data_IF_926805137391
#
_entry.id   IF_926805137391
#
_cell.length_a   1.000
_cell.length_b   1.000
_cell.length_c   1.000
_cell.angle_alpha   90.00
_cell.angle_beta   90.00
_cell.angle_gamma   90.00
#
_symmetry.space_group_name_H-M   'P 1'
#
loop_
_entity.id
_entity.type
_entity.pdbx_description
1 polymer ?
#
# COMPACT_ATOMS: atom_id res chain seq x y z
N UNK A 1 -19.18 70.88 11.71
CA UNK A 1 -20.10 70.38 10.75
C UNK A 1 -19.30 70.21 9.50
N UNK A 2 -19.39 68.86 8.60
CA UNK A 2 -18.82 68.74 7.34
C UNK A 2 -17.34 68.87 6.81
N UNK A 3 -16.78 67.85 6.81
CA UNK A 3 -17.27 66.70 5.55
C UNK A 3 -16.89 67.97 4.52
N UNK A 4 -16.03 67.38 3.18
CA UNK A 4 -14.83 66.21 2.61
C UNK A 4 -13.65 66.49 1.89
N UNK A 5 -12.89 66.40 1.39
CA UNK A 5 -12.20 64.62 1.48
C UNK A 5 -10.72 64.92 1.42
N UNK A 6 -10.04 63.82 2.44
CA UNK A 6 -8.73 63.04 1.92
C UNK A 6 -8.85 61.77 1.46
N UNK A 7 -8.15 61.40 0.22
CA UNK A 7 -7.80 60.38 -0.30
C UNK A 7 -7.18 59.78 -0.02
N UNK A 8 -7.23 58.57 1.14
CA UNK A 8 -5.87 57.96 1.84
C UNK A 8 -6.24 56.40 0.80
N UNK A 9 -4.74 57.12 -0.14
CA UNK A 9 -4.38 55.72 -1.06
C UNK A 9 -4.12 54.24 0.53
N UNK A 10 -5.22 53.34 0.61
CA UNK A 10 -5.10 52.35 1.47
C UNK A 10 -4.03 51.05 -0.03
N UNK A 11 -3.14 51.12 0.75
CA UNK A 11 -2.21 49.78 0.50
C UNK A 11 -3.03 48.75 0.61
N UNK A 12 -3.61 48.43 -0.09
CA UNK A 12 -4.61 46.95 -0.50
C UNK A 12 -3.75 46.05 -1.18
N UNK A 13 -2.36 45.24 -0.25
CA UNK A 13 -1.56 44.63 -0.53
C UNK A 13 -3.14 43.23 -0.87
N UNK A 14 -3.45 43.32 -1.32
CA UNK A 14 -4.23 41.66 -1.79
C UNK A 14 -3.55 40.30 -1.65
N UNK A 15 -3.98 39.71 -0.55
CA UNK A 15 -3.15 38.84 -0.32
C UNK A 15 -3.71 36.94 -0.97
N UNK A 16 -3.40 37.29 -2.43
CA UNK A 16 -3.84 36.45 -3.23
C UNK A 16 -2.65 35.52 -3.26
N UNK A 17 -3.93 33.98 -2.70
CA UNK A 17 -2.92 32.92 -2.63
C UNK A 17 -2.06 32.39 -3.94
N UNK A 18 -0.94 32.22 -3.45
CA UNK A 18 0.02 31.70 -4.74
C UNK A 18 -0.59 30.58 -5.52
N UNK A 19 -1.41 30.26 -6.84
CA UNK A 19 -1.27 29.50 -7.52
C UNK A 19 -0.14 28.99 -7.86
N UNK A 20 0.06 27.84 -7.71
CA UNK A 20 0.98 26.88 -8.01
C UNK A 20 -0.08 26.17 -9.39
N UNK A 21 1.13 25.49 -10.55
CA UNK A 21 0.79 24.90 -11.46
C UNK A 21 0.44 23.49 -10.71
N UNK A 22 -0.32 22.58 -11.64
CA UNK A 22 -0.75 21.33 -11.09
C UNK A 22 0.52 20.82 -11.30
N UNK A 23 0.85 19.88 -10.42
CA UNK A 23 1.92 18.73 -10.22
C UNK A 23 1.12 17.82 -10.59
N UNK A 24 1.54 16.63 -11.34
CA UNK A 24 1.34 15.41 -11.67
C UNK A 24 1.74 14.37 -10.36
N UNK A 25 0.46 13.75 -9.87
CA UNK A 25 0.74 13.37 -8.62
C UNK A 25 0.75 11.93 -8.83
N UNK A 26 1.46 10.60 -8.39
CA UNK A 26 1.24 8.98 -8.14
C UNK A 26 0.01 8.72 -7.85
N UNK A 27 -0.77 8.35 -8.93
CA UNK A 27 -2.40 8.03 -8.46
C UNK A 27 -2.39 6.53 -7.66
N UNK A 28 -0.94 5.68 -7.69
CA UNK A 28 -1.55 4.69 -6.99
C UNK A 28 0.23 4.00 -6.78
N UNK A 29 0.09 3.55 -5.40
CA UNK A 29 1.34 2.43 -5.10
C UNK A 29 1.31 0.71 -5.71
N UNK A 30 2.03 0.29 -6.66
CA UNK A 30 2.02 -0.98 -7.32
C UNK A 30 3.33 -1.86 -6.28
N UNK A 31 2.78 -3.13 -5.50
CA UNK A 31 2.94 -4.10 -4.97
C UNK A 31 3.74 -4.94 -6.14
N UNK A 32 4.92 -5.27 -6.17
CA UNK A 32 5.13 -6.72 -7.32
C UNK A 32 5.55 -7.82 -6.60
N UNK A 33 3.86 -8.56 -6.20
CA UNK A 33 3.62 -9.56 -5.87
C UNK A 33 4.03 -10.73 -6.11
N UNK A 34 4.89 -11.18 -7.38
CA UNK A 34 5.76 -12.28 -7.55
C UNK A 34 7.28 -12.15 -6.93
N UNK A 35 7.93 -10.79 -6.81
CA UNK A 35 8.55 -10.75 -5.85
C UNK A 35 8.82 -11.03 -4.40
N UNK A 36 7.39 -10.27 -3.94
CA UNK A 36 7.21 -10.42 -2.52
C UNK A 36 7.51 -11.60 -1.72
N UNK A 37 7.72 -11.43 -0.43
CA UNK A 37 8.03 -12.15 0.81
C UNK A 37 7.67 -11.18 1.96
N UNK A 38 7.76 -12.23 3.32
CA UNK A 38 7.53 -11.60 4.61
C UNK A 38 8.33 -10.70 5.01
N UNK A 39 9.33 -10.68 4.31
CA UNK A 39 10.67 -9.92 4.72
C UNK A 39 11.32 -8.99 3.47
N UNK A 40 10.74 -9.11 2.45
CA UNK A 40 11.31 -8.04 1.13
C UNK A 40 9.99 -7.55 0.40
N UNK A 41 9.87 -6.63 -0.19
CA UNK A 41 9.01 -6.51 -1.26
C UNK A 41 9.46 -5.18 -1.98
N UNK A 42 8.82 -5.59 -3.41
CA UNK A 42 9.78 -3.85 -4.07
C UNK A 42 8.53 -3.08 -4.54
N UNK A 43 8.24 -1.93 -4.62
CA UNK A 43 6.96 -1.19 -4.82
C UNK A 43 7.22 -0.42 -6.01
N UNK A 44 6.42 0.33 -6.55
CA UNK A 44 6.58 0.98 -7.48
C UNK A 44 5.78 2.21 -7.44
N UNK A 45 5.94 3.43 -7.64
CA UNK A 45 4.96 4.35 -8.11
C UNK A 45 5.39 5.15 -9.04
N UNK A 46 4.29 5.78 -9.42
CA UNK A 46 4.16 6.64 -10.68
C UNK A 46 3.27 7.55 -11.05
N UNK A 47 2.81 8.41 -11.70
CA UNK A 47 3.82 9.53 -12.37
C UNK A 47 4.42 10.63 -11.27
N UNK A 48 5.94 10.79 -11.21
CA UNK A 48 6.53 11.71 -10.38
C UNK A 48 6.61 13.26 -11.23
N UNK A 49 6.60 13.94 -11.06
CA UNK A 49 7.32 15.10 -11.76
C UNK A 49 9.07 15.39 -11.48
N UNK A 50 9.30 15.39 -12.57
CA UNK A 50 10.83 15.40 -12.83
C UNK A 50 11.58 15.88 -11.50
N UNK A 51 12.70 15.10 -10.91
CA UNK A 51 13.42 15.34 -9.76
C UNK A 51 12.54 14.91 -8.12
N UNK A 52 10.98 14.74 -8.35
CA UNK A 52 10.29 14.63 -6.87
C UNK A 52 11.00 12.70 -6.74
N UNK A 53 11.00 12.51 -7.85
CA UNK A 53 11.86 10.35 -7.58
C UNK A 53 12.87 10.73 -6.62
N UNK A 54 13.92 11.44 -7.20
CA UNK A 54 14.96 11.19 -5.73
C UNK A 54 14.18 12.40 -4.45
N UNK A 55 13.61 13.12 -4.80
CA UNK A 55 13.60 13.66 -3.24
C UNK A 55 12.48 12.90 -2.31
N UNK A 56 11.68 12.00 -3.02
CA UNK A 56 10.43 10.83 -2.48
C UNK A 56 11.34 9.67 -2.09
N UNK A 57 11.96 9.45 -2.48
CA UNK A 57 13.06 7.75 -2.87
C UNK A 57 13.96 8.27 -1.87
N UNK A 58 14.47 9.03 -1.54
CA UNK A 58 15.82 9.53 -0.50
C UNK A 58 15.08 9.35 0.66
N UNK A 59 13.90 10.40 0.78
CA UNK A 59 13.34 11.10 2.21
C UNK A 59 12.90 9.42 2.79
N UNK A 60 12.04 8.57 1.99
CA UNK A 60 11.49 7.55 2.33
C UNK A 60 12.63 6.54 2.78
N UNK A 61 14.13 6.35 1.90
CA UNK A 61 14.76 5.36 2.38
C UNK A 61 15.17 6.43 3.84
N UNK A 62 15.63 7.03 4.10
CA UNK A 62 15.96 7.78 5.59
C UNK A 62 15.17 7.15 6.48
N UNK A 63 14.31 7.98 6.48
CA UNK A 63 12.69 7.35 7.60
C UNK A 63 13.10 6.20 7.85
N UNK A 64 12.49 4.95 6.66
CA UNK A 64 12.48 3.71 6.98
C UNK A 64 13.53 3.22 7.45
N UNK A 65 14.93 3.87 7.52
CA UNK A 65 15.79 3.48 8.32
C UNK A 65 15.91 3.65 9.55
N UNK A 66 16.16 5.34 9.74
CA UNK A 66 16.00 5.35 11.12
C UNK A 66 14.81 5.38 12.00
N UNK A 67 13.68 5.72 11.27
CA UNK A 67 12.38 6.60 12.32
C UNK A 67 11.41 5.83 12.70
N UNK A 68 11.25 4.31 12.19
CA UNK A 68 10.27 3.09 12.55
C UNK A 68 10.80 2.67 14.13
N UNK A 69 9.36 2.39 15.09
CA UNK A 69 9.71 1.78 15.96
C UNK A 69 9.64 0.38 16.29
N UNK A 70 10.83 -0.12 17.24
CA UNK A 70 10.82 -1.52 17.04
C UNK A 70 11.72 -1.86 18.65
N UNK A 71 11.29 -3.26 18.86
CA UNK A 71 12.25 -3.96 20.65
C UNK A 71 13.28 -4.11 20.26
N UNK A 72 14.35 -4.19 21.31
CA UNK A 72 14.99 -4.41 21.28
C UNK A 72 16.10 -5.13 22.68
N UNK A 73 16.95 -5.46 22.58
CA UNK A 73 17.24 -6.03 24.27
C UNK A 73 18.60 -4.52 24.41
N UNK A 74 18.41 -4.08 25.63
CA UNK A 74 19.08 -2.49 26.30
C UNK A 74 19.77 -3.29 27.46
N UNK A 75 19.72 -4.24 28.33
CA UNK A 75 20.55 -4.34 29.40
C UNK A 75 20.57 -5.96 29.48
N UNK A 76 21.65 -6.70 29.79
CA UNK A 76 21.87 -8.21 30.51
C UNK A 76 22.38 -8.45 31.82
N UNK A 77 21.79 -9.22 32.29
CA UNK A 77 21.98 -9.92 34.17
C UNK A 77 22.15 -11.25 33.62
N UNK A 78 23.59 -11.68 33.78
CA UNK A 78 23.69 -13.02 33.80
C UNK A 78 24.14 -13.56 35.31
N UNK A 79 23.75 -14.35 35.75
CA UNK A 79 24.12 -15.10 37.14
C UNK A 79 25.78 -15.71 37.42
N UNK A 80 26.17 -15.39 38.03
CA UNK A 80 27.71 -15.36 38.17
C UNK A 80 28.83 -14.82 38.01
N UNK A 81 28.47 -13.38 36.64
CA UNK A 81 28.80 -12.36 35.83
C UNK A 81 28.56 -10.97 36.87
N UNK A 82 29.92 -10.40 36.90
CA UNK A 82 30.03 -8.89 37.19
C UNK A 82 30.43 -8.05 36.00
N UNK A 83 30.70 -8.41 34.64
CA UNK A 83 31.44 -7.59 33.71
C UNK A 83 31.53 -8.28 32.64
N UNK A 84 31.34 -7.49 31.52
CA UNK A 84 31.56 -7.88 29.93
C UNK A 84 32.07 -8.81 29.53
N UNK A 85 33.75 -8.99 29.94
CA UNK A 85 34.84 -9.57 30.17
C UNK A 85 35.07 -10.41 30.75
N UNK A 86 34.07 -11.25 31.48
CA UNK A 86 34.40 -12.54 32.07
C UNK A 86 33.66 -13.55 31.42
N UNK A 87 34.44 -14.75 32.26
CA UNK A 87 34.05 -16.39 31.33
C UNK A 87 33.07 -16.85 32.08
N UNK A 88 32.30 -17.95 31.79
CA UNK A 88 31.34 -18.51 32.33
C UNK A 88 31.55 -20.09 32.47
N UNK A 89 31.65 -21.06 33.96
CA UNK A 89 32.62 -22.15 33.92
C UNK A 89 30.96 -22.87 33.52
N UNK A 90 31.58 -23.47 31.95
CA UNK A 90 30.55 -24.72 31.34
C UNK A 90 29.40 -23.59 30.76
N UNK A 91 30.14 -22.58 30.28
CA UNK A 91 29.97 -22.05 28.44
C UNK A 91 31.09 -22.55 27.96
N UNK A 92 30.52 -22.50 26.42
CA UNK A 92 31.86 -22.97 25.88
C UNK A 92 32.21 -21.35 25.02
N UNK A 93 31.22 -20.62 24.66
CA UNK A 93 31.28 -18.99 24.73
C UNK A 93 31.77 -18.54 26.17
N UNK A 94 32.50 -16.52 25.22
CA UNK A 94 32.70 -16.18 26.61
C UNK A 94 31.54 -14.89 26.79
N UNK A 95 31.56 -14.26 27.70
CA UNK A 95 30.20 -13.15 28.03
C UNK A 95 29.78 -12.40 26.82
N UNK A 96 31.43 -11.82 26.30
CA UNK A 96 31.43 -10.95 24.71
C UNK A 96 30.17 -11.53 23.97
N UNK A 97 30.55 -12.79 23.29
CA UNK A 97 30.02 -13.60 22.52
C UNK A 97 28.24 -13.79 22.78
N UNK A 98 28.18 -14.44 24.05
CA UNK A 98 26.68 -13.81 24.38
C UNK A 98 26.15 -13.02 24.04
N UNK A 99 26.75 -11.54 24.91
CA UNK A 99 26.06 -10.06 24.57
C UNK A 99 25.97 -10.05 22.72
N UNK A 100 27.01 -10.31 22.08
CA UNK A 100 26.83 -9.95 20.55
C UNK A 100 25.97 -11.25 19.89
N UNK A 101 25.96 -12.28 20.45
CA UNK A 101 24.54 -13.35 19.88
C UNK A 101 22.82 -12.56 20.48
N UNK A 102 22.84 -12.57 21.62
CA UNK A 102 21.66 -11.19 22.38
C UNK A 102 21.53 -9.92 21.27
N UNK A 103 22.24 -9.58 21.13
CA UNK A 103 22.10 -8.52 20.11
C UNK A 103 21.34 -8.89 18.62
N UNK A 104 21.48 -10.39 18.03
CA UNK A 104 20.84 -10.73 17.09
C UNK A 104 19.77 -11.35 17.43
N UNK A 105 19.29 -11.42 18.69
CA UNK A 105 17.18 -11.95 19.45
C UNK A 105 16.71 -10.70 18.73
N UNK A 106 15.71 -10.90 17.78
CA UNK A 106 14.39 -9.65 17.16
C UNK A 106 13.20 -9.93 18.20
N UNK A 107 12.46 -9.11 18.58
CA UNK A 107 11.41 -9.04 19.50
C UNK A 107 10.24 -8.09 18.17
N UNK A 108 9.00 -8.58 18.21
CA UNK A 108 7.79 -7.85 17.93
C UNK A 108 7.40 -7.76 19.46
N UNK A 109 6.93 -6.25 19.28
CA UNK A 109 6.52 -5.65 20.75
C UNK A 109 4.30 -5.33 20.41
N UNK A 110 4.04 -6.04 21.40
CA UNK A 110 2.98 -5.33 21.36
C UNK A 110 2.59 -4.17 22.66
N UNK A 111 3.18 -3.83 23.62
CA UNK A 111 3.40 -2.75 24.59
C UNK A 111 5.10 -1.83 24.47
N UNK A 112 5.06 -0.84 24.61
CA UNK A 112 5.65 0.27 24.64
C UNK A 112 6.90 0.05 26.35
N UNK A 113 5.99 -0.42 27.40
CA UNK A 113 6.70 -0.54 28.65
C UNK A 113 7.91 -1.34 28.33
N UNK A 114 9.34 -1.25 29.49
CA UNK A 114 10.16 -2.12 29.58
C UNK A 114 9.68 -3.16 30.19
N UNK A 115 10.19 -4.24 29.97
CA UNK A 115 10.31 -5.49 30.81
C UNK A 115 11.57 -6.13 30.94
N UNK A 116 11.53 -7.18 32.04
CA UNK A 116 12.87 -7.80 31.94
C UNK A 116 12.45 -9.17 31.57
N UNK A 117 12.71 -10.42 30.92
CA UNK A 117 12.38 -11.50 30.40
C UNK A 117 13.51 -12.46 30.86
N UNK A 118 12.97 -13.39 31.53
CA UNK A 118 14.45 -14.45 32.45
C UNK A 118 14.36 -15.38 31.41
N UNK A 119 15.74 -16.47 31.17
CA UNK A 119 16.35 -17.20 30.39
C UNK A 119 16.93 -18.06 31.46
N UNK A 120 16.15 -19.17 31.38
CA UNK A 120 16.63 -19.97 32.90
C UNK A 120 16.36 -21.23 32.63
N UNK A 121 17.41 -21.93 32.09
CA UNK A 121 17.71 -23.49 31.40
C UNK A 121 19.00 -24.29 31.99
N UNK A 122 18.38 -25.53 32.06
CA UNK A 122 19.53 -26.64 32.65
C UNK A 122 19.28 -27.65 32.26
N UNK A 123 20.30 -27.44 30.97
CA UNK A 123 20.64 -28.46 29.81
C UNK A 123 22.17 -28.61 29.25
N UNK A 124 22.19 -29.42 28.77
CA UNK A 124 23.71 -29.79 27.61
C UNK A 124 23.27 -29.34 26.32
N UNK A 125 24.01 -28.78 26.18
CA UNK A 125 23.90 -28.17 24.76
C UNK A 125 23.83 -26.93 24.03
N UNK A 126 23.35 -26.50 23.29
CA UNK A 126 22.81 -25.38 22.21
C UNK A 126 21.45 -24.51 23.28
N UNK A 127 21.80 -23.24 23.89
CA UNK A 127 20.53 -22.56 24.08
C UNK A 127 20.32 -21.75 23.33
N UNK A 128 18.97 -21.30 23.02
CA UNK A 128 18.14 -20.42 21.65
C UNK A 128 17.69 -19.36 22.48
N UNK A 129 17.21 -18.83 21.34
CA UNK A 129 16.13 -17.53 21.45
C UNK A 129 14.89 -18.06 21.70
N UNK A 130 14.46 -19.53 21.35
CA UNK A 130 13.24 -20.13 21.89
C UNK A 130 13.19 -20.91 23.49
N UNK A 131 14.33 -20.64 23.75
CA UNK A 131 14.27 -20.89 25.53
C UNK A 131 14.28 -19.64 26.31
N UNK A 132 13.99 -18.48 25.54
CA UNK A 132 13.18 -17.26 26.05
C UNK A 132 12.36 -17.29 27.03
N UNK A 133 12.21 -17.36 28.36
CA UNK A 133 10.02 -17.34 28.81
C UNK A 133 10.13 -16.25 28.19
N UNK A 134 8.75 -16.19 27.25
CA UNK A 134 7.93 -15.57 26.91
C UNK A 134 7.19 -14.50 27.40
N UNK A 135 6.96 -13.36 27.22
CA UNK A 135 5.94 -12.37 27.76
C UNK A 135 4.62 -12.34 27.00
N UNK A 136 3.57 -11.68 27.16
CA UNK A 136 2.32 -11.81 26.47
C UNK A 136 2.66 -9.88 25.32
N UNK A 137 3.76 -9.15 26.13
CA UNK A 137 4.12 -8.04 25.25
C UNK A 137 5.39 -8.05 24.56
N UNK A 138 6.11 -8.89 24.03
CA UNK A 138 7.07 -9.36 23.55
C UNK A 138 7.16 -11.11 22.89
N UNK A 139 7.46 -10.81 21.85
CA UNK A 139 6.96 -12.19 21.19
C UNK A 139 8.86 -12.27 20.18
N UNK A 140 9.44 -13.03 20.35
CA UNK A 140 10.72 -13.63 19.90
C UNK A 140 10.65 -14.13 18.59
N UNK A 141 11.02 -12.97 17.65
CA UNK A 141 10.84 -13.03 15.95
C UNK A 141 11.45 -14.55 15.42
N UNK A 142 13.06 -14.65 15.53
CA UNK A 142 14.17 -15.52 15.85
C UNK A 142 14.53 -17.13 16.57
N UNK A 143 13.54 -17.24 16.71
CA UNK A 143 13.36 -18.71 18.03
C UNK A 143 14.74 -19.25 17.58
N UNK A 144 15.65 -19.23 16.65
CA UNK A 144 16.88 -20.64 16.29
C UNK A 144 17.63 -19.56 16.40
N UNK A 145 17.67 -18.38 16.96
CA UNK A 145 19.20 -17.94 17.10
C UNK A 145 19.84 -18.40 18.32
N UNK A 146 20.85 -19.01 17.83
CA UNK A 146 21.91 -19.24 18.98
C UNK A 146 22.33 -18.33 20.08
N UNK A 147 22.22 -18.45 21.49
CA UNK A 147 22.92 -17.17 22.62
C UNK A 147 23.97 -17.88 22.91
N UNK A 148 24.31 -19.39 23.24
CA UNK A 148 25.21 -19.95 23.97
C UNK A 148 25.50 -21.42 23.98
N UNK A 149 25.94 -22.13 24.21
CA UNK A 149 26.34 -23.72 24.23
C UNK A 149 26.95 -24.02 25.65
N UNK A 150 26.01 -25.07 25.87
CA UNK A 150 26.50 -25.41 27.59
C UNK A 150 27.46 -27.13 27.45
N UNK A 151 29.10 -26.96 27.97
CA UNK A 151 29.23 -27.82 27.63
C UNK A 151 28.93 -29.19 28.75
N UNK A 152 28.28 -28.97 29.33
CA UNK A 152 27.76 -30.28 30.84
C UNK A 152 26.53 -29.60 30.85
N UNK A 153 26.14 -30.38 31.75
CA UNK A 153 24.64 -30.16 32.31
C UNK A 153 24.81 -28.79 33.62
N UNK A 154 24.62 -27.84 33.11
CA UNK A 154 24.95 -26.48 34.15
C UNK A 154 23.74 -25.60 34.14
N UNK A 155 23.26 -24.95 35.10
CA UNK A 155 22.36 -24.01 35.27
C UNK A 155 22.89 -22.78 34.37
N UNK A 156 21.93 -22.38 33.49
CA UNK A 156 22.01 -20.59 33.17
C UNK A 156 21.15 -20.00 33.24
N UNK A 157 21.08 -18.85 34.43
CA UNK A 157 20.08 -18.14 34.62
C UNK A 157 20.72 -16.43 34.28
N UNK A 158 19.94 -15.89 33.22
CA UNK A 158 20.34 -14.77 32.72
C UNK A 158 18.89 -13.96 32.51
N UNK A 159 18.92 -12.65 33.11
CA UNK A 159 17.67 -11.54 33.17
C UNK A 159 18.10 -10.67 31.59
N UNK A 160 17.05 -10.42 30.80
CA UNK A 160 17.15 -9.77 29.63
C UNK A 160 15.90 -8.74 29.68
N UNK A 161 16.76 -7.46 29.51
CA UNK A 161 15.49 -6.53 29.44
C UNK A 161 15.72 -6.02 28.17
N UNK A 162 14.18 -5.78 28.06
CA UNK A 162 13.76 -5.42 26.56
C UNK A 162 12.97 -4.08 26.58
N UNK A 163 13.38 -3.28 25.36
CA UNK A 163 12.75 -1.77 25.29
C UNK A 163 12.61 -1.40 23.81
N UNK A 164 11.17 -0.60 23.78
CA UNK A 164 11.06 -0.38 22.22
C UNK A 164 11.60 1.11 21.86
N UNK A 165 12.39 1.51 20.93
CA UNK A 165 12.88 2.27 20.50
C UNK A 165 12.94 2.81 19.40
N UNK A 166 13.75 3.57 18.75
CA UNK A 166 13.95 3.84 17.23
C UNK A 166 15.52 3.79 17.03
N UNK A 167 15.84 3.54 16.16
CA UNK A 167 17.08 3.76 15.24
C UNK A 167 17.97 3.03 16.21
N UNK A 168 19.00 3.36 16.70
CA UNK A 168 20.33 2.60 17.21
C UNK A 168 20.41 3.88 18.75
N UNK A 169 20.54 3.04 19.94
CA UNK A 169 21.17 3.16 21.00
C UNK A 169 22.98 2.74 21.41
N UNK A 170 23.36 3.26 22.05
CA UNK A 170 24.88 2.69 22.01
C UNK A 170 24.77 2.20 23.78
N UNK A 171 25.58 1.02 24.12
CA UNK A 171 25.47 0.66 25.65
C UNK A 171 25.39 1.72 26.45
N UNK A 172 26.22 2.94 26.36
CA UNK A 172 26.35 4.05 27.13
C UNK A 172 24.90 4.84 27.31
N UNK A 173 24.65 5.07 26.10
CA UNK A 173 23.02 5.47 26.55
C UNK A 173 22.00 4.75 27.21
N UNK A 174 21.98 3.62 26.62
CA UNK A 174 21.18 2.17 28.05
C UNK A 174 21.46 2.11 29.43
N UNK A 175 22.69 2.95 30.13
CA UNK A 175 23.55 2.41 30.77
C UNK A 175 22.34 3.71 32.35
N UNK A 176 21.81 3.02 33.27
CA UNK A 176 21.12 3.54 34.22
C UNK A 176 21.69 3.96 35.54
N UNK A 177 21.31 4.99 35.97
CA UNK A 177 21.88 5.67 37.27
C UNK A 177 21.42 4.32 38.39
N UNK A 178 22.09 3.93 39.42
CA UNK A 178 22.05 3.30 39.92
C UNK A 178 21.69 2.10 40.09
N UNK A 179 21.79 1.47 38.30
CA UNK A 179 22.20 0.13 37.98
C UNK A 179 22.88 -0.57 39.27
N UNK A 180 22.58 -2.01 39.54
CA UNK A 180 23.25 -2.97 40.53
C UNK A 180 23.99 -3.52 39.47
N UNK A 181 25.41 -4.01 40.35
CA UNK A 181 26.81 -4.71 39.68
C UNK A 181 26.03 -6.06 38.78
N UNK A 182 26.59 -6.22 37.65
CA UNK A 182 26.60 -7.38 37.25
C UNK A 182 25.17 -6.95 36.14
N UNK A 183 24.74 -5.86 35.55
CA UNK A 183 24.20 -5.41 34.71
C UNK A 183 25.18 -5.08 33.80
N UNK A 184 24.94 -5.58 32.55
CA UNK A 184 25.41 -5.23 31.43
C UNK A 184 24.47 -4.72 30.80
N UNK A 185 24.79 -3.16 30.12
CA UNK A 185 24.22 -2.23 29.14
C UNK A 185 25.00 -2.60 27.37
N UNK A 186 23.62 -2.83 26.87
CA UNK A 186 24.10 -3.40 25.70
C UNK A 186 23.74 -2.44 24.53
N UNK A 187 24.51 -2.68 22.93
CA UNK A 187 24.34 -1.32 21.97
C UNK A 187 22.57 -2.19 21.56
N UNK A 188 21.80 -1.47 21.48
CA UNK A 188 20.17 -1.71 20.99
C UNK A 188 19.93 -0.97 18.94
N UNK A 189 19.74 -2.36 18.68
CA UNK A 189 19.27 -2.02 17.41
C UNK A 189 17.86 -2.12 17.19
N UNK A 190 16.81 -0.74 17.17
CA UNK A 190 15.57 -1.19 17.17
C UNK A 190 15.13 -0.84 15.89
N UNK A 191 15.70 -0.68 14.88
CA UNK A 191 15.30 -0.36 13.72
C UNK A 191 14.99 -2.06 13.26
N UNK A 192 13.52 -1.58 12.61
CA UNK A 192 13.37 -3.06 12.05
C UNK A 192 13.38 -3.46 10.30
N UNK A 193 13.91 -2.78 9.75
CA UNK A 193 14.26 -2.67 8.06
C UNK A 193 16.00 -2.56 8.26
N UNK A 194 16.48 -3.98 7.78
CA UNK A 194 17.96 -3.83 7.42
C UNK A 194 18.44 -3.40 6.13
N UNK A 195 17.49 -2.89 5.08
CA UNK A 195 17.65 -2.58 3.85
C UNK A 195 16.94 -1.54 3.24
N UNK A 196 16.98 -0.76 2.86
CA UNK A 196 16.19 0.02 1.64
C UNK A 196 17.11 0.43 0.31
N UNK A 197 16.84 0.33 -0.88
CA UNK A 197 17.67 0.56 -1.97
C UNK A 197 15.89 1.23 -2.78
N UNK A 198 16.43 2.54 -3.53
CA UNK A 198 15.34 3.11 -4.10
C UNK A 198 16.34 3.05 -5.19
N UNK A 199 15.57 3.16 -6.66
CA UNK A 199 16.16 3.77 -7.63
C UNK A 199 14.84 4.75 -8.85
N UNK A 200 15.32 5.12 -9.36
CA UNK A 200 14.72 6.30 -10.37
C UNK A 200 14.70 5.89 -11.72
N UNK A 201 13.89 5.69 -12.39
CA UNK A 201 13.82 5.35 -13.91
C UNK A 201 12.39 6.94 -14.76
N UNK A 202 12.50 6.81 -16.19
CA UNK A 202 11.79 7.95 -16.75
C UNK A 202 10.57 6.93 -17.00
N UNK A 203 9.87 6.88 -17.14
CA UNK A 203 8.00 7.07 -17.22
C UNK A 203 7.39 7.90 -18.22
N UNK A 204 6.82 6.91 -19.13
CA UNK A 204 5.89 8.19 -20.33
C UNK A 204 4.18 8.23 -19.71
N UNK A 205 4.04 9.46 -19.45
CA UNK A 205 2.75 9.08 -19.35
C UNK A 205 2.11 10.20 -20.66
N UNK A 206 0.94 9.25 -21.20
CA UNK A 206 0.49 10.08 -22.78
C UNK A 206 1.37 10.00 -23.62
N UNK A 207 1.47 11.52 -24.01
CA UNK A 207 2.76 11.95 -25.02
C UNK A 207 3.67 12.45 -24.49
N UNK A 208 3.98 12.66 -22.87
CA UNK A 208 4.94 13.17 -22.59
C UNK A 208 5.84 12.24 -21.65
N UNK A 209 7.23 12.25 -21.68
CA UNK A 209 8.12 11.14 -21.72
C UNK A 209 9.22 11.32 -20.50
N UNK A 210 9.01 12.58 -19.65
CA UNK A 210 9.83 13.15 -18.74
C UNK A 210 9.57 13.16 -17.05
N UNK A 211 8.44 12.04 -16.44
CA UNK A 211 7.75 11.94 -15.32
C UNK A 211 8.96 11.10 -14.93
N UNK A 212 9.34 11.26 -13.84
CA UNK A 212 10.55 9.97 -12.17
C UNK A 212 9.04 8.76 -12.28
N UNK A 213 9.75 7.43 -12.28
CA UNK A 213 9.47 6.62 -11.56
C UNK A 213 9.85 6.10 -10.38
N UNK A 214 9.30 6.09 -9.10
CA UNK A 214 10.40 5.31 -8.38
C UNK A 214 9.96 4.17 -7.87
N UNK A 215 10.81 3.57 -8.13
CA UNK A 215 10.90 1.73 -7.54
C UNK A 215 11.84 1.88 -6.13
N UNK A 216 11.00 1.45 -5.07
CA UNK A 216 11.54 1.42 -3.64
C UNK A 216 11.67 -0.47 -3.31
N UNK A 217 13.07 -0.95 -3.21
CA UNK A 217 13.32 -2.00 -2.57
C UNK A 217 13.72 -2.01 -0.95
N UNK A 218 12.55 -2.74 -0.77
CA UNK A 218 12.93 -2.79 1.17
C UNK A 218 13.05 -3.82 1.82
N UNK A 219 13.61 -3.75 2.86
CA UNK A 219 13.75 -5.07 3.45
C UNK A 219 13.19 -5.57 4.70
N UNK A 220 12.89 -6.08 5.26
CA UNK A 220 12.84 -6.01 6.84
C UNK A 220 13.04 -7.12 7.33
N UNK A 221 13.09 -7.17 8.93
CA UNK A 221 13.67 -8.25 9.91
C UNK A 221 12.93 -9.32 10.17
N UNK A 222 11.64 -9.28 9.41
CA UNK A 222 10.73 -10.25 10.28
C UNK A 222 9.70 -9.40 11.28
N UNK A 223 10.21 -8.18 12.07
CA UNK A 223 9.56 -7.48 13.04
C UNK A 223 8.49 -6.79 12.64
N UNK A 224 8.36 -6.13 11.37
CA UNK A 224 7.89 -5.89 10.22
C UNK A 224 7.29 -6.17 9.18
N UNK A 225 6.17 -6.13 8.55
CA UNK A 225 6.01 -6.66 6.90
C UNK A 225 6.57 -5.10 6.38
N UNK A 226 7.20 -5.63 4.96
CA UNK A 226 7.68 -4.67 4.10
C UNK A 226 6.66 -3.25 3.71
N UNK A 227 5.36 -3.49 3.81
CA UNK A 227 4.10 -2.75 3.56
C UNK A 227 3.84 -2.39 4.63
N UNK A 228 3.79 -2.79 5.56
CA UNK A 228 3.28 -2.09 6.89
C UNK A 228 4.79 -0.69 7.11
N UNK A 229 6.03 -1.25 7.24
CA UNK A 229 7.24 -0.15 7.19
C UNK A 229 7.07 0.86 6.56
N UNK A 230 6.95 0.73 5.06
CA UNK A 230 6.29 1.67 3.94
C UNK A 230 5.49 3.22 4.28
N UNK A 231 4.54 2.17 5.35
CA UNK A 231 2.94 3.13 5.44
C UNK A 231 3.62 4.09 6.57
N UNK A 232 4.19 3.29 7.20
CA UNK A 232 4.53 4.02 8.63
C UNK A 232 5.61 5.05 8.67
N UNK A 233 6.42 4.79 7.89
CA UNK A 233 7.45 5.88 7.34
C UNK A 233 6.69 6.79 6.21
N UNK A 234 5.71 6.73 5.89
CA UNK A 234 5.17 7.78 4.90
C UNK A 234 4.30 8.62 5.99
N UNK A 235 3.81 8.28 6.76
CA UNK A 235 3.30 9.06 7.73
C UNK A 235 4.10 9.64 8.25
N UNK A 236 5.13 8.71 9.26
CA UNK A 236 6.20 9.47 9.88
C UNK A 236 6.62 11.18 9.02
N UNK A 237 6.76 11.08 7.21
CA UNK A 237 7.64 11.81 6.69
C UNK A 237 6.23 13.28 6.58
N UNK A 238 5.09 12.77 6.17
CA UNK A 238 3.89 13.56 6.25
C UNK A 238 3.45 14.93 7.26
N UNK A 239 3.96 14.05 8.26
CA UNK A 239 3.66 14.81 9.76
C UNK A 239 4.56 15.80 10.53
N UNK A 240 6.04 15.10 9.80
CA UNK A 240 7.10 15.83 9.61
C UNK A 240 6.78 17.34 8.63
N UNK A 241 6.05 17.33 7.98
CA UNK A 241 6.18 18.09 6.53
C UNK A 241 4.73 19.51 7.23
N UNK A 242 3.52 18.51 7.81
CA UNK A 242 2.69 19.34 8.49
C UNK A 242 2.79 20.79 9.17
N UNK A 243 4.23 20.87 10.10
CA UNK A 243 4.98 22.14 10.38
C UNK A 243 5.19 23.26 9.50
N UNK A 244 5.41 22.47 8.11
CA UNK A 244 5.72 23.71 7.35
C UNK A 244 4.32 23.86 6.55
N UNK A 245 3.13 23.15 6.41
CA UNK A 245 1.91 23.39 5.91
C UNK A 245 1.75 24.90 6.44
N UNK A 246 1.21 24.54 8.16
CA UNK A 246 0.22 24.83 9.41
C UNK A 246 1.37 26.73 9.07
N UNK A 247 2.28 27.00 8.83
CA UNK A 247 2.65 28.02 9.35
C UNK A 247 2.09 29.56 8.03
N UNK A 248 1.19 29.37 6.99
CA UNK A 248 0.34 29.67 6.01
C UNK A 248 -0.88 29.36 5.51
N UNK A 249 -1.42 28.20 6.09
CA UNK A 249 -2.50 27.62 5.27
C UNK A 249 -3.15 28.16 4.11
N UNK A 250 -3.62 29.46 4.33
CA UNK A 250 -4.29 30.41 3.13
C UNK A 250 -3.41 31.12 2.01
N UNK A 251 -1.93 30.65 2.38
CA UNK A 251 -0.88 31.24 1.18
C UNK A 251 -0.43 30.48 0.13
N UNK A 252 -1.09 29.32 -0.05
CA UNK A 252 -0.52 28.66 -1.25
C UNK A 252 -1.74 27.15 -1.46
N UNK A 253 -2.45 27.75 -2.97
CA UNK A 253 -3.28 26.76 -3.55
C UNK A 253 -3.33 26.20 -4.43
N UNK A 254 -3.39 24.96 -4.50
CA UNK A 254 -2.98 24.16 -5.87
C UNK A 254 -4.04 24.54 -6.53
N UNK A 255 -3.93 24.37 -8.20
CA UNK A 255 -5.04 24.31 -9.03
C UNK A 255 -5.17 22.59 -9.24
N UNK A 256 -6.09 22.49 -9.03
CA UNK A 256 -6.71 20.89 -9.07
C UNK A 256 -6.95 20.89 -10.90
N UNK A 257 -6.96 19.81 -11.20
CA UNK A 257 -7.33 19.51 -12.14
C UNK A 257 -8.19 19.83 -13.17
N UNK A 258 -8.28 20.37 -13.77
CA UNK A 258 -9.52 21.28 -15.06
C UNK A 258 -10.50 20.29 -15.09
N UNK A 259 -11.56 19.96 -14.39
CA UNK A 259 -12.56 19.08 -14.31
C UNK A 259 -13.34 19.00 -15.82
N UNK A 260 -12.51 19.69 -17.00
CA UNK A 260 -13.56 19.34 -18.33
C UNK A 260 -13.70 18.10 -18.78
N UNK A 261 -12.39 17.38 -18.41
CA UNK A 261 -12.40 16.05 -18.46
C UNK A 261 -13.27 14.99 -17.34
N UNK A 262 -13.71 15.40 -16.68
CA UNK A 262 -14.30 15.25 -15.37
C UNK A 262 -15.85 15.44 -15.81
N UNK A 263 -16.23 16.32 -15.70
CA UNK A 263 -17.57 16.96 -15.93
C UNK A 263 -18.08 16.57 -17.40
N UNK A 264 -17.41 16.55 -18.68
CA UNK A 264 -17.89 16.25 -20.00
C UNK A 264 -17.86 14.32 -19.94
N UNK A 265 -17.32 13.79 -19.01
CA UNK A 265 -17.41 12.35 -19.00
C UNK A 265 -18.80 11.95 -17.97
N UNK A 266 -18.79 12.67 -16.82
CA UNK A 266 -19.73 12.63 -15.85
C UNK A 266 -21.06 13.13 -16.43
N UNK A 267 -21.46 14.10 -17.23
CA UNK A 267 -22.71 14.26 -17.91
C UNK A 267 -22.60 13.26 -19.02
N UNK A 268 -21.24 12.81 -20.07
CA UNK A 268 -22.03 11.58 -21.08
C UNK A 268 -22.19 10.17 -20.21
N UNK A 269 -21.13 10.03 -19.05
CA UNK A 269 -21.77 9.01 -18.09
C UNK A 269 -22.85 9.00 -17.45
N UNK A 270 -23.91 9.69 -16.97
CA UNK A 270 -25.33 10.58 -16.35
C UNK A 270 -26.22 10.19 -17.70
N UNK A 271 -25.78 10.65 -18.56
CA UNK A 271 -26.71 10.66 -20.02
C UNK A 271 -26.79 9.29 -20.79
N UNK A 272 -25.58 8.60 -20.71
CA UNK A 272 -25.29 6.92 -20.84
C UNK A 272 -26.20 5.70 -20.17
N UNK A 273 -25.87 6.29 -18.90
CA UNK A 273 -26.88 5.14 -17.89
C UNK A 273 -28.37 5.87 -17.31
N UNK A 274 -28.52 6.82 -18.19
CA UNK A 274 -30.33 7.02 -18.12
C UNK A 274 -30.86 5.73 -18.67
N UNK A 275 -31.96 6.27 -17.81
CA UNK A 275 -33.27 4.92 -18.37
C UNK A 275 -33.97 5.31 -19.89
N UNK A 276 -34.10 4.44 -20.73
CA UNK A 276 -34.73 4.47 -22.01
C UNK A 276 -36.22 5.15 -21.17
N UNK A 277 -36.77 4.61 -20.69
CA UNK A 277 -38.26 5.12 -19.82
C UNK A 277 -38.29 6.43 -19.66
N UNK A 278 -37.17 7.22 -19.34
CA UNK A 278 -36.60 8.53 -19.07
C UNK A 278 -36.67 9.72 -20.14
N UNK A 279 -36.44 8.88 -21.62
CA UNK A 279 -36.74 9.38 -23.09
C UNK A 279 -38.24 9.60 -22.92
N UNK A 280 -38.73 11.03 -23.81
CA UNK A 280 -39.84 10.95 -24.30
C UNK A 280 -40.30 10.11 -25.36
N UNK A 281 -40.45 8.58 -25.63
CA UNK A 281 -40.83 8.37 -26.73
C UNK A 281 -41.99 7.71 -26.59
N UNK A 282 -42.69 7.56 -27.85
CA UNK A 282 -44.21 6.96 -27.95
C UNK A 282 -44.02 5.72 -27.45
N UNK A 283 -45.37 5.04 -26.66
CA UNK A 283 -46.01 4.15 -26.04
C UNK A 283 -45.11 2.62 -26.80
N UNK A 284 -45.30 2.62 -28.46
CA UNK A 284 -44.75 2.04 -29.09
C UNK A 284 -43.04 1.61 -28.77
N UNK A 285 -42.70 2.86 -29.18
CA UNK A 285 -41.33 2.88 -29.12
C UNK A 285 -40.39 2.09 -27.55
N UNK A 286 -40.88 2.92 -26.81
CA UNK A 286 -40.80 2.30 -25.07
C UNK A 286 -41.14 0.90 -25.14
N UNK A 287 -42.35 0.42 -25.44
CA UNK A 287 -42.61 -0.99 -25.86
C UNK A 287 -41.68 -2.09 -25.94
N UNK A 288 -41.15 -1.81 -27.58
CA UNK A 288 -40.10 -3.01 -27.93
C UNK A 288 -39.20 -2.49 -27.53
N UNK A 289 -38.53 -1.23 -26.68
CA UNK A 289 -36.79 -1.37 -26.67
C UNK A 289 -36.97 -2.38 -24.87
N UNK A 290 -38.26 -2.22 -24.26
CA UNK A 290 -38.20 -2.88 -23.05
C UNK A 290 -38.07 -4.79 -23.32
N UNK A 291 -38.87 -5.04 -24.40
CA UNK A 291 -38.91 -6.14 -25.60
C UNK A 291 -37.69 -6.75 -25.66
N UNK A 292 -36.86 -5.79 -26.37
CA UNK A 292 -35.17 -5.55 -26.25
C UNK A 292 -34.20 -6.30 -25.33
N UNK A 293 -34.88 -6.18 -24.59
CA UNK A 293 -33.89 -5.68 -22.93
C UNK A 293 -33.07 -4.61 -22.66
N UNK A 294 -33.26 -3.60 -23.95
CA UNK A 294 -32.37 -2.50 -23.51
C UNK A 294 -32.96 -1.21 -22.96
N UNK A 295 -32.29 -1.42 -21.64
CA UNK A 295 -32.72 -1.07 -20.36
C UNK A 295 -32.03 0.69 -20.22
N UNK A 296 -31.17 0.72 -21.05
CA UNK A 296 -30.03 2.46 -20.58
C UNK A 296 -29.97 3.09 -22.18
N UNK A 297 -30.13 4.03 -22.40
CA UNK A 297 -29.75 5.00 -23.53
C UNK A 297 -28.02 4.53 -23.76
N UNK A 298 -27.13 4.30 -23.44
CA UNK A 298 -25.94 3.90 -23.41
C UNK A 298 -25.85 2.17 -24.30
N UNK A 299 -26.60 1.28 -23.73
CA UNK A 299 -26.67 -0.07 -24.30
C UNK A 299 -27.79 0.43 -25.57
N UNK A 300 -28.12 1.38 -25.90
CA UNK A 300 -29.04 1.66 -27.24
C UNK A 300 -28.37 2.74 -28.08
N UNK A 301 -27.87 3.32 -28.04
CA UNK A 301 -26.15 4.01 -28.68
C UNK A 301 -25.20 2.63 -29.27
N UNK A 302 -25.15 1.84 -28.73
CA UNK A 302 -24.27 0.66 -29.18
C UNK A 302 -24.73 -0.41 -30.55
N UNK A 303 -26.46 0.54 -30.59
CA UNK A 303 -27.07 -0.54 -31.58
C UNK A 303 -27.12 0.23 -32.94
N UNK A 304 -26.77 -1.49 -33.70
CA UNK A 304 -26.81 -0.17 -35.16
C UNK A 304 -28.24 -0.76 -35.69
N UNK A 305 -28.41 0.69 -36.73
CA UNK A 305 -29.79 0.54 -37.22
C UNK A 305 -30.66 -0.37 -38.05
N UNK A 306 -29.43 -1.56 -38.51
CA UNK A 306 -29.65 -2.89 -38.76
C UNK A 306 -29.71 -3.64 -38.18
N UNK A 307 -29.60 -3.78 -36.65
CA UNK A 307 -30.42 -4.62 -35.55
C UNK A 307 -31.64 -4.24 -35.29
N UNK A 308 -31.84 -3.03 -34.60
CA UNK A 308 -32.98 -2.38 -34.31
C UNK A 308 -33.98 -3.13 -35.34
N UNK A 309 -33.97 -2.96 -36.61
CA UNK A 309 -35.07 -3.19 -37.48
C UNK A 309 -35.47 -4.56 -37.44
N UNK A 310 -34.53 -5.55 -36.29
CA UNK A 310 -34.67 -7.03 -36.44
C UNK A 310 -35.63 -7.31 -35.11
N UNK A 311 -35.95 -6.64 -34.40
CA UNK A 311 -36.96 -7.05 -33.05
C UNK A 311 -38.49 -6.60 -33.23
N UNK A 312 -38.97 -7.79 -32.83
CA UNK A 312 -40.63 -8.31 -33.36
C UNK A 312 -41.62 -6.76 -32.94
N UNK A 313 -42.45 -6.64 -33.83
CA UNK A 313 -43.12 -5.23 -34.23
C UNK A 313 -42.40 -4.06 -34.12
N UNK A 314 -40.85 -3.83 -34.79
CA UNK A 314 -40.33 -2.70 -34.27
C UNK A 314 -40.43 -2.06 -36.07
N UNK A 315 -40.14 -0.91 -36.01
CA UNK A 315 -41.06 -0.44 -37.85
C UNK A 315 -40.34 0.83 -37.83
N UNK A 316 -39.92 1.45 -39.32
CA UNK A 316 -39.69 2.84 -39.52
C UNK A 316 -39.96 3.84 -38.77
N UNK A 317 -40.95 4.01 -38.50
CA UNK A 317 -41.60 5.48 -37.30
C UNK A 317 -41.14 5.15 -36.16
N UNK A 318 -40.58 4.36 -35.63
CA UNK A 318 -40.47 3.97 -34.31
C UNK A 318 -38.24 3.62 -34.22
N UNK A 319 -38.48 3.94 -35.47
CA UNK A 319 -36.55 3.84 -35.43
C UNK A 319 -36.19 5.07 -35.60
N UNK A 320 -36.73 6.00 -36.84
CA UNK A 320 -37.04 7.84 -37.17
C UNK A 320 -37.24 8.36 -35.38
N UNK A 321 -38.26 7.72 -34.93
CA UNK A 321 -38.85 8.37 -33.37
C UNK A 321 -37.14 8.11 -32.55
N UNK A 322 -36.41 6.99 -32.56
CA UNK A 322 -35.68 6.98 -31.71
C UNK A 322 -34.39 7.80 -31.99
N UNK A 323 -34.22 8.17 -33.54
CA UNK A 323 -32.90 8.64 -33.87
C UNK A 323 -33.00 10.40 -33.74
N UNK A 324 -34.14 10.68 -33.98
CA UNK A 324 -34.60 12.25 -33.29
C UNK A 324 -34.49 12.50 -32.41
N UNK A 325 -34.51 11.40 -31.39
CA UNK A 325 -34.56 11.58 -29.52
C UNK A 325 -33.75 11.45 -29.40
N UNK A 326 -32.26 10.37 -29.77
CA UNK A 326 -30.95 10.46 -30.01
C UNK A 326 -30.23 11.51 -29.76
N UNK A 327 -30.13 12.01 -31.46
CA UNK A 327 -29.62 13.14 -31.96
C UNK A 327 -30.06 14.68 -30.99
N UNK A 328 -31.13 14.91 -30.60
CA UNK A 328 -31.23 15.89 -29.67
C UNK A 328 -30.70 15.53 -28.52
N UNK A 329 -30.27 14.53 -28.06
CA UNK A 329 -29.63 14.09 -26.84
C UNK A 329 -27.72 14.01 -27.57
N UNK A 330 -27.67 14.45 -28.30
CA UNK A 330 -26.05 14.41 -28.95
C UNK A 330 -25.89 13.00 -29.37
N UNK A 331 -26.23 11.98 -29.34
CA UNK A 331 -26.00 10.70 -29.34
C UNK A 331 -25.92 10.32 -30.97
N UNK A 332 -25.47 8.55 -31.50
CA UNK A 332 -26.00 8.52 -32.48
C UNK A 332 -26.18 6.98 -32.18
N UNK A 333 -26.92 6.21 -33.46
CA UNK A 333 -26.61 4.44 -33.24
C UNK A 333 -25.61 4.17 -33.89
N UNK A 334 -25.27 2.84 -33.12
CA UNK A 334 -23.55 2.47 -33.36
C UNK A 334 -22.47 3.06 -32.99
N UNK A 335 -22.74 4.48 -32.36
CA UNK A 335 -21.42 4.72 -31.42
C UNK A 335 -20.27 3.35 -31.04
N UNK A 336 -19.89 3.62 -30.80
CA UNK A 336 -18.27 2.65 -30.06
C UNK A 336 -18.25 3.68 -28.92
N UNK A 337 -18.55 2.91 -27.98
CA UNK A 337 -18.37 3.59 -26.77
C UNK A 337 -17.64 2.64 -25.52
N UNK A 338 -16.64 3.57 -24.47
CA UNK A 338 -16.13 2.97 -23.90
C UNK A 338 -16.88 2.18 -22.87
N UNK A 339 -16.35 0.99 -22.67
CA UNK A 339 -17.04 0.21 -21.72
C UNK A 339 -17.02 0.51 -20.32
N UNK A 340 -16.44 1.39 -19.75
CA UNK A 340 -16.07 1.58 -18.74
C UNK A 340 -16.83 2.65 -18.18
N UNK A 341 -17.75 3.58 -19.24
CA UNK A 341 -18.52 4.57 -18.96
C UNK A 341 -20.55 4.20 -18.41
N UNK A 342 -20.21 2.56 -18.85
CA UNK A 342 -21.61 2.04 -19.28
C UNK A 342 -21.31 1.33 -17.82
N UNK A 343 -22.55 1.76 -16.70
CA UNK A 343 -22.69 1.30 -15.59
C UNK A 343 -23.82 0.18 -15.61
N UNK A 344 -23.47 -1.27 -15.53
CA UNK A 344 -24.18 -2.36 -15.55
C UNK A 344 -24.34 -3.35 -16.81
N UNK A 345 -23.49 -3.51 -17.98
CA UNK A 345 -23.28 -4.74 -18.57
C UNK A 345 -21.95 -5.38 -18.57
N UNK A 346 -22.31 -6.71 -18.25
CA UNK A 346 -21.32 -7.78 -18.39
C UNK A 346 -21.06 -8.31 -19.65
N UNK A 347 -20.60 -7.35 -20.61
CA UNK A 347 -19.84 -7.13 -22.09
C UNK A 347 -18.60 -8.47 -21.77
N UNK A 348 -19.20 -9.27 -22.64
CA UNK A 348 -17.90 -10.34 -22.90
C UNK A 348 -17.20 -9.98 -23.30
N UNK A 349 -15.73 -10.14 -22.20
CA UNK A 349 -14.41 -9.62 -23.05
C UNK A 349 -14.08 -11.15 -23.81
N UNK A 350 -13.75 -10.66 -25.02
CA UNK A 350 -12.49 -11.15 -26.17
C UNK A 350 -11.90 -11.95 -25.47
N UNK A 351 -11.77 -12.95 -25.32
CA UNK A 351 -10.47 -14.26 -24.46
C UNK A 351 -9.34 -13.84 -25.36
N UNK A 352 -8.54 -13.48 -25.22
CA UNK A 352 -7.23 -13.07 -25.22
C UNK A 352 -6.76 -14.76 -25.69
N UNK A 353 -6.29 -14.85 -26.70
CA UNK A 353 -5.47 -16.54 -27.16
C UNK A 353 -4.74 -17.14 -26.56
N UNK A 354 -5.14 -17.72 -25.65
CA UNK A 354 -3.69 -18.82 -24.94
C UNK A 354 -3.66 -19.42 -25.50
N UNK A 355 -2.04 -19.34 -25.96
CA UNK A 355 -0.91 -20.23 -26.18
C UNK A 355 -1.56 -21.44 -26.00
N UNK A 356 -1.40 -22.60 -26.34
CA UNK A 356 -1.96 -23.92 -26.71
C UNK A 356 -1.14 -24.84 -24.75
N UNK A 357 -2.78 -25.39 -24.50
CA UNK A 357 -2.33 -26.80 -24.19
C UNK A 357 -3.37 -28.11 -24.66
N UNK A 358 -2.89 -29.12 -25.36
CA UNK A 358 -3.86 -29.93 -25.76
C UNK A 358 -4.56 -30.93 -24.58
N UNK A 359 -6.16 -30.56 -24.31
CA UNK A 359 -6.40 -31.47 -23.33
C UNK A 359 -7.94 -32.00 -23.92
N UNK A 360 -8.36 -33.37 -23.25
CA UNK A 360 -9.20 -34.19 -24.32
C UNK A 360 -10.75 -33.87 -23.73
N UNK A 361 -11.60 -33.89 -25.14
CA UNK A 361 -12.96 -33.56 -24.57
C UNK A 361 -13.31 -34.49 -24.07
N UNK A 362 -14.31 -33.73 -23.12
CA UNK A 362 -15.44 -35.05 -22.39
C UNK A 362 -16.67 -35.65 -22.89
N UNK A 363 -16.78 -36.37 -22.91
CA UNK A 363 -17.74 -36.76 -24.10
C UNK A 363 -19.42 -36.69 -23.32
N UNK A 364 -20.38 -36.18 -24.66
CA UNK A 364 -21.39 -35.44 -24.20
C UNK A 364 -22.20 -36.72 -23.31
N UNK A 365 -23.58 -36.19 -22.44
CA UNK A 365 -24.37 -36.62 -22.03
C UNK A 365 -25.55 -37.68 -23.11
N UNK A 366 -25.89 -37.08 -24.18
CA UNK A 366 -26.22 -37.49 -25.48
C UNK A 366 -25.53 -38.85 -26.05
N UNK A 367 -24.56 -39.48 -25.70
CA UNK A 367 -24.12 -40.29 -26.24
C UNK A 367 -24.05 -41.38 -25.51
N UNK A 368 -24.00 -41.28 -24.35
CA UNK A 368 -24.54 -41.89 -23.24
C UNK A 368 -26.31 -42.40 -23.03
N UNK A 369 -27.07 -41.74 -23.79
CA UNK A 369 -28.31 -41.72 -24.12
C UNK A 369 -28.49 -42.79 -25.17
N UNK A 370 -27.50 -42.34 -26.00
CA UNK A 370 -27.89 -43.32 -27.12
C UNK A 370 -27.55 -44.76 -26.92
N UNK A 371 -26.61 -45.38 -25.93
CA UNK A 371 -25.86 -46.35 -25.80
C UNK A 371 -26.96 -47.27 -24.84
N UNK A 372 -28.15 -46.40 -24.33
CA UNK A 372 -28.68 -47.45 -23.20
C UNK A 372 -30.22 -47.43 -24.16
N UNK A 373 -30.26 -47.71 -25.34
CA UNK A 373 -31.78 -47.71 -26.19
C UNK A 373 -31.96 -48.50 -27.55
N UNK A 374 -30.87 -49.50 -27.56
CA UNK A 374 -30.24 -50.78 -28.38
C UNK A 374 -30.39 -52.02 -27.20
N UNK A 375 -30.63 -51.88 -26.30
CA UNK A 375 -31.30 -53.60 -25.60
C UNK A 375 -32.75 -53.99 -25.37
#
# INVERSE_FOLDING_TARGET
>A
MSDTDTTTTEEQDENNPVKLNRFELPNRLVKDEDTATDTYARFTAEPFEQGFGHTIGNSLRRVLLSSLEGAAITSVRIAGVQHEFATLPGVVEDVTDIVLNLKKVKFIAHGKEPRVLSLNVEKEGVVTAGDIQGDNMFEVVNKKQVICTLDKKVKFDCDIEVQVGRGFKTGDENKREGAPIGVIAIDSIFSPVSRVKYSVEATRLGQMTDFDKVILDVWTDGRIEPHDALLQASAILRHHLDVFVNYDDDAVGFEEAPAEQSEENAALKKLLNMSVNEIELSVRAANCLNNANITSVGQLALKTEAEMLKYRNFGKKSLNEIKDKLSELGLGLGMNLDPSLLTGAALGAPAAPRLGVEEEAPVGLADLIAQNLDQ
#
